data_IF_637000120438
#
_entry.id   IF_637000120438
#
_cell.length_a   1.000
_cell.length_b   1.000
_cell.length_c   1.000
_cell.angle_alpha   90.00
_cell.angle_beta   90.00
_cell.angle_gamma   90.00
#
_symmetry.space_group_name_H-M   'P 1'
#
loop_
_entity.id
_entity.type
_entity.pdbx_description
1 polymer ?
#
# COMPACT_ATOMS: atom_id res chain seq x y z
N UNK A 1 46.91 10.17 -22.94
CA UNK A 1 46.52 12.00 -23.76
C UNK A 1 47.62 12.30 -25.00
N UNK A 2 48.55 11.77 -24.94
CA UNK A 2 48.64 12.57 -26.51
C UNK A 2 47.52 12.19 -27.52
N UNK A 3 46.92 10.81 -27.63
CA UNK A 3 46.21 10.35 -28.53
C UNK A 3 44.67 11.55 -28.81
N UNK A 4 44.19 12.16 -28.05
CA UNK A 4 43.07 13.08 -27.97
C UNK A 4 43.85 14.58 -28.48
N UNK A 5 44.87 14.63 -28.15
CA UNK A 5 45.68 15.78 -28.44
C UNK A 5 45.49 15.76 -30.33
N UNK A 6 46.23 14.46 -30.57
CA UNK A 6 46.92 14.43 -31.84
C UNK A 6 45.12 14.45 -32.94
N UNK A 7 44.03 14.27 -32.39
CA UNK A 7 42.71 14.39 -33.16
C UNK A 7 42.44 15.84 -33.46
N UNK A 8 41.88 15.74 -34.55
CA UNK A 8 41.20 16.76 -35.30
C UNK A 8 40.11 17.28 -34.71
N UNK A 9 39.56 18.37 -34.27
CA UNK A 9 38.78 19.12 -33.45
C UNK A 9 37.51 18.41 -33.62
N UNK A 10 37.04 18.57 -34.79
CA UNK A 10 35.79 18.06 -34.49
C UNK A 10 35.69 16.04 -34.05
N UNK A 11 36.36 15.46 -34.63
CA UNK A 11 36.65 13.99 -33.59
C UNK A 11 36.63 14.34 -32.24
N UNK A 12 37.28 15.48 -31.23
CA UNK A 12 36.96 15.39 -30.07
C UNK A 12 36.06 15.95 -29.61
N UNK A 13 35.52 16.92 -30.14
CA UNK A 13 33.56 17.39 -29.43
C UNK A 13 33.12 15.98 -29.82
N UNK A 14 32.46 15.29 -31.07
CA UNK A 14 31.39 14.12 -31.03
C UNK A 14 32.09 13.23 -30.37
N UNK A 15 33.32 12.88 -29.50
CA UNK A 15 33.93 11.78 -28.67
C UNK A 15 33.71 12.29 -27.20
N UNK A 16 33.43 13.65 -26.57
CA UNK A 16 33.53 13.48 -25.37
C UNK A 16 31.41 14.02 -25.32
N UNK A 17 30.64 14.18 -26.57
CA UNK A 17 29.44 13.89 -26.76
C UNK A 17 28.83 12.47 -26.30
N UNK A 18 29.81 12.09 -27.03
CA UNK A 18 29.24 10.31 -27.00
C UNK A 18 29.73 9.98 -25.72
N UNK A 19 30.28 10.29 -25.02
CA UNK A 19 30.86 9.46 -23.24
C UNK A 19 30.10 10.53 -22.69
N UNK A 20 29.23 11.74 -23.03
CA UNK A 20 27.86 12.25 -21.98
C UNK A 20 27.24 11.48 -22.18
N UNK A 21 26.62 11.39 -23.28
CA UNK A 21 25.44 10.37 -23.64
C UNK A 21 25.38 8.65 -23.23
N UNK A 22 26.38 8.37 -23.20
CA UNK A 22 26.74 6.82 -22.49
C UNK A 22 26.25 7.29 -20.97
N UNK A 23 26.78 8.14 -20.17
CA UNK A 23 26.07 8.67 -19.03
C UNK A 23 24.92 8.47 -18.70
N UNK A 24 24.33 9.38 -19.73
CA UNK A 24 23.38 9.72 -19.60
C UNK A 24 22.30 8.57 -19.82
N UNK A 25 22.49 7.68 -20.81
CA UNK A 25 22.08 6.53 -21.26
C UNK A 25 21.93 5.22 -20.17
N UNK A 26 23.07 5.34 -19.56
CA UNK A 26 23.27 4.30 -18.19
C UNK A 26 22.49 5.20 -16.85
N UNK A 27 22.32 6.26 -16.91
CA UNK A 27 21.37 6.93 -16.06
C UNK A 27 19.94 6.43 -16.11
N UNK A 28 19.70 6.67 -17.23
CA UNK A 28 18.45 6.46 -17.32
C UNK A 28 17.88 4.92 -17.53
N UNK A 29 18.55 3.92 -17.99
CA UNK A 29 18.67 2.87 -17.80
C UNK A 29 18.58 1.96 -16.15
N UNK A 30 19.15 2.60 -15.11
CA UNK A 30 19.09 2.74 -13.79
C UNK A 30 17.89 3.44 -13.25
N UNK A 31 17.06 4.38 -13.96
CA UNK A 31 16.27 5.16 -13.77
C UNK A 31 14.72 3.87 -14.06
N UNK A 32 14.89 3.65 -15.05
CA UNK A 32 13.98 2.61 -15.67
C UNK A 32 13.80 1.61 -14.88
N UNK A 33 14.71 0.40 -14.68
CA UNK A 33 15.00 -0.33 -13.49
C UNK A 33 14.30 -0.15 -12.58
N UNK A 34 14.27 0.93 -11.33
CA UNK A 34 14.39 1.42 -10.37
C UNK A 34 12.77 1.92 -10.24
N UNK A 35 12.18 2.55 -11.14
CA UNK A 35 10.76 2.90 -11.18
C UNK A 35 9.99 1.64 -11.58
N UNK A 36 10.51 0.25 -12.37
CA UNK A 36 9.94 -1.28 -11.90
C UNK A 36 10.07 -2.14 -10.74
N UNK A 37 10.81 -1.64 -10.44
CA UNK A 37 11.15 -2.66 -9.03
C UNK A 37 9.85 -1.15 -7.65
N UNK A 38 9.59 -0.18 -8.18
CA UNK A 38 9.36 0.26 -7.16
C UNK A 38 7.87 0.39 -7.13
N UNK A 39 7.40 -0.07 -8.74
CA UNK A 39 6.26 -0.70 -9.39
C UNK A 39 5.19 -1.43 -8.39
N UNK A 40 6.58 -3.08 -8.59
CA UNK A 40 6.60 -3.62 -7.91
C UNK A 40 6.03 -3.89 -6.47
N UNK A 41 6.74 -3.16 -5.93
CA UNK A 41 7.05 -3.30 -4.58
C UNK A 41 5.34 -2.38 -3.71
N UNK A 42 5.69 -1.58 -4.51
CA UNK A 42 4.07 -0.48 -4.55
C UNK A 42 2.89 -1.16 -4.60
N UNK A 43 2.81 -2.33 -5.62
CA UNK A 43 1.37 -2.69 -5.85
C UNK A 43 1.30 -3.86 -4.95
N UNK A 44 2.84 -4.74 -4.24
CA UNK A 44 2.80 -5.42 -3.09
C UNK A 44 2.37 -4.83 -1.85
N UNK A 45 2.95 -3.59 -1.92
CA UNK A 45 2.59 -2.78 -0.49
C UNK A 45 1.23 -2.49 -0.40
N UNK A 46 0.52 -1.63 -1.59
CA UNK A 46 -0.60 -1.67 -1.68
C UNK A 46 -2.04 -2.70 -1.60
N UNK A 47 -1.46 -3.93 -2.14
CA UNK A 47 -2.50 -5.61 -1.77
C UNK A 47 -2.50 -5.46 -0.98
N UNK A 48 -1.07 -5.66 0.38
CA UNK A 48 -1.47 -6.60 1.45
C UNK A 48 -1.12 -5.29 2.74
N UNK A 49 -0.88 -4.10 2.73
CA UNK A 49 -1.20 -2.86 3.80
C UNK A 49 -2.66 -2.41 3.13
N UNK A 50 -3.21 -2.01 2.22
CA UNK A 50 -4.73 -1.75 2.23
C UNK A 50 -5.91 -2.58 2.61
N UNK A 51 -5.43 -4.10 2.07
CA UNK A 51 -6.37 -5.30 2.88
C UNK A 51 -5.88 -5.23 4.08
N UNK A 52 -5.20 -5.40 4.83
CA UNK A 52 -4.95 -5.49 6.00
C UNK A 52 -5.54 -4.13 6.94
N UNK A 53 -5.32 -2.95 6.16
CA UNK A 53 -6.00 -2.09 6.76
C UNK A 53 -7.41 -1.60 6.84
N UNK A 54 -7.84 -2.25 5.64
CA UNK A 54 -9.28 -2.44 5.75
C UNK A 54 -10.05 -3.16 6.23
N UNK A 55 -9.38 -4.32 6.54
CA UNK A 55 -9.97 -5.34 7.54
C UNK A 55 -9.95 -5.21 8.82
N UNK A 56 -8.75 -4.08 9.45
CA UNK A 56 -8.27 -3.65 10.93
C UNK A 56 -9.41 -2.48 11.09
N UNK A 57 -9.10 -1.62 10.04
CA UNK A 57 -10.74 -0.80 9.98
C UNK A 57 -12.09 -1.25 10.35
N UNK A 58 -12.58 -2.43 9.47
CA UNK A 58 -13.66 -3.18 10.09
C UNK A 58 -13.66 -3.66 11.14
N UNK A 59 -12.84 -4.49 11.73
CA UNK A 59 -12.58 -5.03 13.11
C UNK A 59 -12.95 -4.08 13.90
N UNK A 60 -12.30 -2.93 14.03
CA UNK A 60 -12.31 -1.86 14.74
C UNK A 60 -14.23 -1.42 15.14
N UNK A 61 -14.47 -1.20 14.07
CA UNK A 61 -15.74 -0.43 13.83
C UNK A 61 -16.74 -1.35 14.28
N UNK A 62 -17.09 -2.48 13.87
CA UNK A 62 -17.85 -3.88 14.90
C UNK A 62 -17.74 -4.13 16.02
N UNK A 63 -16.55 -3.99 16.35
CA UNK A 63 -16.39 -3.80 18.25
C UNK A 63 -16.35 -2.49 18.73
N UNK A 64 -16.53 -1.79 18.28
CA UNK A 64 -17.56 -0.38 18.50
C UNK A 64 -18.63 -0.68 18.59
N UNK A 65 -19.34 -0.80 17.72
CA UNK A 65 -20.68 -0.92 17.52
C UNK A 65 -21.00 -1.97 18.83
N UNK A 66 -20.21 -3.10 18.39
CA UNK A 66 -20.96 -4.15 19.74
C UNK A 66 -20.74 -3.47 20.77
N UNK A 67 -19.53 -2.55 21.16
CA UNK A 67 -19.79 -2.03 22.82
C UNK A 67 -21.25 -0.82 22.88
N UNK A 68 -21.49 -0.45 21.88
CA UNK A 68 -22.50 0.79 21.51
C UNK A 68 -23.95 -0.49 22.15
N UNK A 69 -23.96 -1.45 21.43
CA UNK A 69 -25.69 -1.84 21.57
C UNK A 69 -25.26 -2.99 22.99
N UNK A 70 -24.24 -2.95 23.58
CA UNK A 70 -23.79 -3.98 25.10
C UNK A 70 -24.76 -2.52 25.58
N UNK A 71 -23.86 -1.04 25.76
CA UNK A 71 -24.31 -0.39 26.41
C UNK A 71 -25.82 -0.20 26.28
N UNK A 72 -26.38 0.06 24.86
CA UNK A 72 -28.05 0.30 24.77
C UNK A 72 -28.87 -0.66 25.70
N UNK A 73 -28.54 -2.09 25.17
CA UNK A 73 -29.22 -3.27 25.99
C UNK A 73 -28.88 -2.85 27.17
N UNK A 74 -28.13 -2.49 27.95
CA UNK A 74 -27.94 -2.09 29.48
C UNK A 74 -29.16 -0.77 30.03
N UNK A 75 -28.99 0.05 29.39
CA UNK A 75 -30.39 0.92 29.44
C UNK A 75 -31.45 1.39 28.64
N UNK A 76 -31.62 0.22 27.71
CA UNK A 76 -33.05 0.31 26.82
C UNK A 76 -34.06 -1.15 28.53
N UNK A 77 -35.18 -0.65 28.21
CA UNK A 77 -36.37 -1.34 29.24
C UNK A 77 -37.20 -2.30 28.21
N UNK A 78 -37.29 -2.11 26.59
CA UNK A 78 -37.83 -2.72 25.74
C UNK A 78 -37.48 -3.70 25.28
N UNK A 79 -38.04 -4.96 25.11
CA UNK A 79 -37.25 -6.58 24.89
C UNK A 79 -37.12 -6.15 23.62
N UNK A 80 -37.95 -6.06 22.66
CA UNK A 80 -37.80 -5.94 21.25
C UNK A 80 -36.55 -5.34 20.68
N UNK A 81 -36.29 -3.56 21.11
CA UNK A 81 -34.99 -3.17 21.02
C UNK A 81 -33.93 -4.29 21.42
N UNK A 82 -33.92 -4.68 22.81
CA UNK A 82 -32.46 -5.40 23.14
C UNK A 82 -33.02 -6.51 22.41
N UNK A 83 -33.59 -7.05 21.82
CA UNK A 83 -33.55 -8.40 21.02
C UNK A 83 -33.00 -8.33 19.12
N UNK A 84 -33.17 -6.81 19.63
CA UNK A 84 -32.33 -6.38 17.76
C UNK A 84 -30.85 -5.96 17.87
N UNK A 85 -30.91 -5.66 19.40
CA UNK A 85 -29.34 -5.56 19.59
C UNK A 85 -28.86 -6.80 19.85
N UNK A 86 -28.75 -7.60 20.02
CA UNK A 86 -28.42 -8.91 20.38
C UNK A 86 -28.48 -9.79 18.93
N UNK A 87 -29.33 -9.17 17.97
CA UNK A 87 -29.48 -10.22 16.75
C UNK A 87 -27.93 -9.47 15.94
N UNK A 88 -27.73 -8.05 16.31
CA UNK A 88 -27.08 -7.02 15.67
C UNK A 88 -25.79 -7.79 16.17
N UNK A 89 -25.44 -7.48 17.24
CA UNK A 89 -24.11 -7.94 17.74
C UNK A 89 -23.45 -9.49 17.65
N UNK A 90 -24.68 -10.27 16.99
CA UNK A 90 -24.45 -11.63 16.78
C UNK A 90 -23.86 -11.73 15.06
N UNK A 91 -24.18 -10.87 14.02
CA UNK A 91 -23.70 -9.87 12.89
C UNK A 91 -22.34 -9.40 13.04
N UNK A 92 -22.24 -8.84 14.04
CA UNK A 92 -21.27 -8.05 14.06
C UNK A 92 -19.56 -9.09 14.62
N UNK A 93 -20.40 -10.21 15.53
CA UNK A 93 -19.11 -11.18 15.52
C UNK A 93 -18.68 -11.96 14.67
N UNK A 94 -19.58 -12.22 13.00
CA UNK A 94 -19.33 -12.84 12.05
C UNK A 94 -18.06 -12.22 11.73
N UNK A 95 -18.33 -10.56 11.27
CA UNK A 95 -17.55 -9.84 10.55
C UNK A 95 -16.50 -9.55 11.63
N UNK A 96 -16.11 -10.00 12.93
CA UNK A 96 -15.05 -9.72 13.83
C UNK A 96 -14.17 -10.96 13.30
N UNK A 97 -15.25 -12.37 13.35
CA UNK A 97 -14.20 -13.47 12.98
C UNK A 97 -13.72 -13.36 11.56
N UNK A 98 -14.17 -13.24 11.03
CA UNK A 98 -14.40 -13.10 9.23
C UNK A 98 -12.95 -12.40 9.02
N UNK A 99 -12.88 -11.28 9.76
CA UNK A 99 -11.70 -9.84 9.69
C UNK A 99 -10.37 -10.74 10.29
N UNK A 100 -10.58 -11.31 11.30
CA UNK A 100 -9.53 -11.97 12.33
C UNK A 100 -8.75 -13.34 10.96
N UNK A 101 -9.79 -13.93 10.75
CA UNK A 101 -9.12 -14.96 9.86
C UNK A 101 -8.08 -14.63 8.34
N UNK A 102 -8.42 -12.93 8.42
CA UNK A 102 -7.78 -12.40 7.29
C UNK A 102 -6.35 -11.93 7.51
N UNK A 103 -6.16 -11.72 9.11
CA UNK A 103 -4.70 -11.34 9.79
C UNK A 103 -4.26 -12.52 9.59
N UNK A 104 -4.27 -13.94 9.70
CA UNK A 104 -3.17 -15.47 9.79
C UNK A 104 -2.70 -15.63 8.32
#
# INVERSE_FOLDING_TARGET
MKWIYDMKITRKLVSSFILVALVAGIVGLIGVLNLNKINASYIDSYNNVTTAHMSTGNLLSSLEKMRYQLVDMVLESDPAEIKKDAEEIAADKEVISSSMDQFE
#
